data_IF_880819045794
#
_entry.id   IF_880819045794
#
_cell.length_a   1.000
_cell.length_b   1.000
_cell.length_c   1.000
_cell.angle_alpha   90.00
_cell.angle_beta   90.00
_cell.angle_gamma   90.00
#
_symmetry.space_group_name_H-M   'P 1'
#
loop_
_entity.id
_entity.type
_entity.pdbx_description
1 polymer ?
#
# COMPACT_ATOMS: atom_id res chain seq x y z
N UNK A 1 -1.08 -13.65 -23.46
CA UNK A 1 -0.03 -13.31 -23.48
C UNK A 1 0.64 -14.77 -23.54
N UNK A 2 1.80 -14.66 -24.60
CA UNK A 2 2.42 -16.32 -25.06
C UNK A 2 3.39 -16.56 -24.18
N UNK A 3 3.92 -17.75 -23.44
CA UNK A 3 4.81 -17.95 -23.31
C UNK A 3 6.08 -18.62 -23.69
N UNK A 4 7.20 -18.17 -24.35
CA UNK A 4 7.70 -18.96 -25.00
C UNK A 4 8.73 -20.26 -24.22
N UNK A 5 8.88 -20.47 -23.22
CA UNK A 5 9.70 -21.49 -22.37
C UNK A 5 8.19 -23.00 -22.52
N UNK A 6 6.70 -22.46 -22.36
CA UNK A 6 5.99 -23.37 -22.46
C UNK A 6 5.32 -23.57 -23.21
N UNK A 7 5.42 -22.74 -24.69
CA UNK A 7 5.10 -22.52 -25.50
C UNK A 7 3.34 -22.74 -25.50
N UNK A 8 3.07 -22.34 -24.34
CA UNK A 8 1.65 -22.01 -24.33
C UNK A 8 1.01 -20.49 -24.48
N UNK A 9 -0.17 -20.30 -25.32
CA UNK A 9 -0.94 -19.00 -25.10
C UNK A 9 -1.96 -19.15 -24.16
N UNK A 10 -2.11 -18.18 -23.19
CA UNK A 10 -2.69 -17.75 -21.93
C UNK A 10 -3.34 -16.56 -22.18
N UNK A 11 -4.70 -16.27 -21.95
CA UNK A 11 -5.61 -14.99 -21.62
C UNK A 11 -5.46 -14.59 -19.99
N UNK A 12 -4.93 -13.54 -20.01
CA UNK A 12 -5.52 -13.08 -18.32
C UNK A 12 -6.64 -12.25 -18.80
N UNK A 13 -7.40 -12.61 -17.64
CA UNK A 13 -8.82 -11.68 -17.57
C UNK A 13 -8.75 -11.09 -15.84
N UNK A 14 -8.88 -9.72 -15.81
CA UNK A 14 -8.68 -9.25 -14.33
C UNK A 14 -10.21 -9.33 -13.82
N UNK A 15 -10.30 -10.10 -12.96
CA UNK A 15 -12.06 -10.22 -12.13
C UNK A 15 -11.68 -8.57 -11.19
N UNK A 16 -12.22 -7.88 -12.25
CA UNK A 16 -12.63 -6.47 -11.12
C UNK A 16 -13.58 -6.61 -10.12
N UNK A 17 -14.32 -7.18 -10.16
CA UNK A 17 -15.60 -7.37 -9.13
C UNK A 17 -14.65 -8.32 -7.98
N UNK A 18 -14.02 -9.07 -7.83
CA UNK A 18 -12.75 -9.31 -6.88
C UNK A 18 -12.04 -8.36 -6.00
N UNK A 19 -10.93 -7.75 -7.09
CA UNK A 19 -10.20 -6.90 -7.21
C UNK A 19 -11.30 -5.38 -6.37
N UNK A 20 -12.15 -4.90 -6.65
CA UNK A 20 -12.60 -3.69 -5.63
C UNK A 20 -13.16 -4.32 -4.52
N UNK A 21 -13.96 -5.81 -4.38
CA UNK A 21 -14.31 -5.91 -3.39
C UNK A 21 -13.54 -5.78 -2.07
N UNK A 22 -12.26 -6.86 -2.50
CA UNK A 22 -11.12 -6.93 -1.90
C UNK A 22 -10.45 -5.46 -1.06
N UNK A 23 -10.46 -4.35 -2.28
CA UNK A 23 -10.23 -3.01 -1.49
C UNK A 23 -11.06 -2.47 -0.71
N UNK A 24 -12.50 -2.35 -0.89
CA UNK A 24 -13.65 -1.92 -0.05
C UNK A 24 -13.29 -2.22 1.25
N UNK A 25 -12.70 -3.25 1.52
CA UNK A 25 -12.77 -3.98 2.47
C UNK A 25 -11.94 -3.78 3.36
N UNK A 26 -10.60 -3.90 2.92
CA UNK A 26 -9.78 -3.24 3.08
C UNK A 26 -9.82 -1.46 3.44
N UNK A 27 -10.37 -0.80 2.81
CA UNK A 27 -10.62 0.71 3.13
C UNK A 27 -11.45 0.37 4.41
N UNK A 28 -12.73 -0.40 4.46
CA UNK A 28 -13.79 -0.43 5.76
C UNK A 28 -13.19 -0.81 6.59
N UNK A 29 -12.17 -1.85 6.98
CA UNK A 29 -11.07 -2.06 8.27
C UNK A 29 -10.15 -0.96 8.36
N UNK A 30 -9.05 -0.23 7.16
CA UNK A 30 -8.51 0.42 7.84
C UNK A 30 -9.22 2.29 8.59
N UNK A 31 -10.45 2.33 8.15
CA UNK A 31 -11.32 3.57 8.19
C UNK A 31 -11.25 3.72 10.19
N UNK A 32 -10.91 2.30 10.84
CA UNK A 32 -11.37 1.87 12.15
C UNK A 32 -10.02 2.32 12.80
N UNK A 33 -8.22 2.37 12.19
CA UNK A 33 -7.27 2.45 12.65
C UNK A 33 -7.05 4.31 13.06
N UNK A 34 -6.47 3.96 14.62
CA UNK A 34 -6.30 5.29 14.84
C UNK A 34 -4.49 6.02 14.27
N UNK A 35 -3.86 5.04 14.25
CA UNK A 35 -2.21 5.09 13.80
C UNK A 35 -1.88 4.67 12.67
N UNK A 36 -1.46 5.50 11.70
CA UNK A 36 -1.03 5.15 10.51
C UNK A 36 0.35 4.98 10.02
N UNK A 37 0.64 3.90 9.29
CA UNK A 37 2.67 4.09 8.48
C UNK A 37 2.52 4.61 7.84
N UNK A 38 2.75 5.61 7.41
CA UNK A 38 3.52 5.92 5.89
C UNK A 38 4.49 6.06 5.30
N UNK A 39 4.37 4.79 4.21
CA UNK A 39 5.59 4.16 3.21
C UNK A 39 5.70 5.43 2.18
N UNK A 40 6.99 5.95 1.97
CA UNK A 40 7.90 6.44 0.83
C UNK A 40 9.39 5.48 0.61
N UNK A 41 8.79 4.59 -0.42
CA UNK A 41 9.70 4.00 -1.64
C UNK A 41 11.16 4.78 -2.00
N UNK A 42 12.17 4.41 -1.37
CA UNK A 42 13.26 5.20 -1.92
C UNK A 42 14.26 4.65 -3.24
N UNK A 43 13.71 3.06 -3.48
CA UNK A 43 14.44 2.70 -4.17
C UNK A 43 14.12 3.15 -6.23
N UNK A 44 14.92 3.61 -6.48
CA UNK A 44 14.86 4.63 -7.59
C UNK A 44 14.02 5.78 -7.46
N UNK A 45 13.35 5.92 -8.53
CA UNK A 45 12.71 7.49 -8.81
C UNK A 45 10.34 6.76 -7.96
N UNK A 46 10.80 6.19 -7.03
CA UNK A 46 9.79 6.17 -6.52
C UNK A 46 9.29 6.58 -5.55
N UNK A 47 8.47 7.25 -4.94
CA UNK A 47 7.64 8.15 -4.22
C UNK A 47 7.66 9.59 -4.19
N UNK A 48 6.89 10.48 -3.70
CA UNK A 48 6.96 11.55 -3.75
C UNK A 48 6.87 12.84 -2.44
N UNK A 49 7.83 12.94 -2.10
CA UNK A 49 7.68 14.14 -0.39
C UNK A 49 6.57 14.62 -0.51
N UNK A 50 6.19 15.47 -1.66
CA UNK A 50 5.16 16.08 -1.67
C UNK A 50 4.27 15.43 -1.70
N UNK A 51 3.63 14.30 -1.59
CA UNK A 51 2.26 13.43 -1.87
C UNK A 51 2.36 13.19 -0.51
N UNK A 52 3.37 12.96 0.06
CA UNK A 52 3.25 12.62 1.55
C UNK A 52 3.37 13.64 2.49
N UNK A 53 4.06 14.38 2.07
CA UNK A 53 3.31 15.43 2.95
C UNK A 53 1.83 16.07 3.20
N UNK A 54 0.98 15.95 1.86
CA UNK A 54 -0.46 15.98 1.60
C UNK A 54 -1.12 15.37 2.39
N UNK A 55 -0.52 13.86 2.47
CA UNK A 55 -1.27 12.83 3.36
C UNK A 55 -1.18 12.64 4.66
N UNK A 56 0.00 13.44 5.54
CA UNK A 56 0.38 13.31 6.57
C UNK A 56 -0.03 14.60 7.02
N UNK A 57 -0.55 15.71 6.32
CA UNK A 57 -1.39 16.58 7.02
C UNK A 57 -2.41 16.49 7.32
N UNK A 58 -3.28 15.20 6.05
CA UNK A 58 -4.73 15.31 5.97
C UNK A 58 -5.15 14.39 7.07
N UNK A 59 -4.03 13.58 7.26
CA UNK A 59 -3.92 12.18 8.69
C UNK A 59 -4.23 13.29 10.05
N UNK A 60 -2.99 14.31 9.88
CA UNK A 60 -3.00 15.46 11.21
C UNK A 60 -4.33 16.29 11.33
N UNK A 61 -4.82 16.87 10.24
CA UNK A 61 -6.38 17.03 10.38
C UNK A 61 -7.26 16.18 11.11
N UNK A 62 -7.46 15.06 10.41
CA UNK A 62 -8.61 14.85 10.83
C UNK A 62 -8.20 13.73 12.14
N UNK A 63 -7.03 14.63 13.37
CA UNK A 63 -6.84 13.41 13.88
C UNK A 63 -6.04 12.17 14.79
N UNK A 64 -5.91 11.76 13.13
CA UNK A 64 -4.98 10.52 13.44
C UNK A 64 -3.50 10.38 13.62
N UNK A 65 -3.03 9.37 14.58
CA UNK A 65 -1.72 9.34 14.44
C UNK A 65 -1.22 8.84 13.37
N UNK A 66 0.40 9.24 12.99
CA UNK A 66 1.53 8.96 11.91
C UNK A 66 2.60 8.76 11.89
N UNK A 67 3.33 7.68 11.25
CA UNK A 67 4.39 6.73 11.41
C UNK A 67 5.33 7.25 9.90
N UNK A 68 6.10 8.03 9.86
CA UNK A 68 6.61 7.93 8.52
C UNK A 68 7.73 6.55 8.43
N UNK A 69 7.86 6.05 7.53
CA UNK A 69 8.74 4.61 6.84
C UNK A 69 9.45 4.98 5.79
N UNK A 70 10.64 4.72 5.60
CA UNK A 70 11.35 4.87 4.75
C UNK A 70 11.82 3.59 4.21
N UNK A 71 11.50 3.13 2.86
CA UNK A 71 11.95 1.87 2.49
C UNK A 71 12.30 1.46 1.23
N UNK A 72 13.09 1.04 0.67
CA UNK A 72 13.44 0.61 -0.36
C UNK A 72 13.00 -0.42 -0.76
N UNK A 73 12.49 -1.32 -0.34
CA UNK A 73 11.63 -2.97 -0.88
C UNK A 73 10.45 -2.71 0.51
N UNK A 74 9.30 -3.09 0.01
CA UNK A 74 7.91 -3.65 0.97
C UNK A 74 8.17 -4.64 1.39
N UNK A 75 8.21 -5.09 2.56
CA UNK A 75 8.02 -7.12 3.15
C UNK A 75 7.18 -7.06 4.05
N UNK A 76 6.07 -7.69 4.34
CA UNK A 76 5.04 -8.05 5.04
C UNK A 76 6.04 -8.10 6.20
N UNK A 77 7.36 -9.50 6.80
CA UNK A 77 8.22 -9.08 7.97
C UNK A 77 8.80 -8.04 8.29
N UNK A 78 8.86 -6.86 7.34
CA UNK A 78 9.69 -5.98 7.73
C UNK A 78 8.27 -4.81 8.44
N UNK A 79 7.37 -5.10 8.35
CA UNK A 79 6.05 -4.26 8.53
C UNK A 79 5.25 -4.45 10.10
N UNK A 80 5.87 -6.07 10.29
CA UNK A 80 5.47 -6.60 11.51
C UNK A 80 6.00 -6.22 12.49
N UNK A 81 7.37 -5.37 12.20
CA UNK A 81 8.14 -4.97 13.12
C UNK A 81 6.80 -3.77 14.04
N UNK A 82 6.48 -2.68 13.52
CA UNK A 82 5.56 -2.11 13.67
C UNK A 82 4.42 -2.06 14.25
N UNK A 83 4.33 -2.89 15.62
CA UNK A 83 3.43 -3.49 16.39
C UNK A 83 2.13 -2.27 16.72
N UNK A 84 2.32 -1.37 16.84
CA UNK A 84 1.79 0.34 17.54
C UNK A 84 1.10 0.86 16.52
N UNK A 85 1.85 0.17 14.89
CA UNK A 85 0.92 0.78 13.77
C UNK A 85 -0.42 -0.10 13.59
N UNK A 86 -1.38 0.18 14.03
CA UNK A 86 -3.27 -0.29 13.06
C UNK A 86 -3.57 -0.65 11.76
#
# INVERSE_FOLDING_TARGET
RYDPYSKMFTREEYDHGAMRAARKDAIAEAAKAKTWGLILGTLGRQGSPKIMQHVEDSLQRAGRKCVRLLLSEIFPCKLRLFQDVD
#
